data_IF_885219521199
#
_entry.id   IF_885219521199
#
_cell.length_a   1.000
_cell.length_b   1.000
_cell.length_c   1.000
_cell.angle_alpha   90.00
_cell.angle_beta   90.00
_cell.angle_gamma   90.00
#
_symmetry.space_group_name_H-M   'P 1'
#
loop_
_entity.id
_entity.type
_entity.pdbx_description
1 polymer ?
#
# COMPACT_ATOMS: atom_id res chain seq x y z
N UNK A 1 10.37 0.14 5.97
CA UNK A 1 9.63 0.60 7.03
C UNK A 1 10.30 1.39 8.37
N UNK A 2 11.15 0.65 9.28
CA UNK A 2 12.14 1.65 10.61
C UNK A 2 12.62 2.23 9.81
N UNK A 3 12.90 2.89 8.96
CA UNK A 3 13.69 4.19 8.28
C UNK A 3 12.13 5.10 8.35
N UNK A 4 11.58 4.56 7.48
CA UNK A 4 9.81 5.51 7.91
C UNK A 4 9.38 6.38 8.84
N UNK A 5 9.26 5.08 10.17
CA UNK A 5 8.93 5.26 11.06
C UNK A 5 9.74 6.21 11.93
N UNK A 6 11.12 6.33 11.40
CA UNK A 6 11.95 7.54 12.81
C UNK A 6 11.66 8.49 11.86
N UNK A 7 11.30 8.85 10.66
CA UNK A 7 10.71 10.23 10.30
C UNK A 7 9.51 10.60 10.76
N UNK A 8 8.42 9.49 10.72
CA UNK A 8 6.81 9.41 11.23
C UNK A 8 7.43 10.22 12.84
N UNK A 9 8.19 9.39 13.58
CA UNK A 9 8.55 10.06 14.68
C UNK A 9 8.55 11.40 14.94
N UNK A 10 9.49 11.69 14.10
CA UNK A 10 10.06 13.45 13.60
C UNK A 10 9.10 14.57 13.51
N UNK A 11 8.31 13.78 12.47
CA UNK A 11 7.18 14.57 11.67
C UNK A 11 5.95 13.84 11.51
N UNK A 12 5.08 13.82 12.55
CA UNK A 12 3.64 13.18 12.49
C UNK A 12 2.91 13.62 11.49
N UNK A 13 2.53 13.75 10.96
CA UNK A 13 1.80 14.78 9.37
C UNK A 13 0.98 13.41 8.44
N UNK A 14 -0.16 13.60 7.69
CA UNK A 14 -0.87 13.44 7.25
C UNK A 14 -0.51 13.58 5.71
N UNK A 15 0.66 13.89 5.30
CA UNK A 15 1.44 14.02 3.95
C UNK A 15 2.48 13.03 3.86
N UNK A 16 2.59 12.27 4.92
CA UNK A 16 3.46 11.42 4.90
C UNK A 16 4.82 11.39 4.43
N UNK A 17 5.04 10.31 3.13
CA UNK A 17 6.29 10.69 2.46
C UNK A 17 6.34 12.02 1.52
N UNK A 18 5.33 12.46 1.15
CA UNK A 18 5.40 13.78 0.35
C UNK A 18 5.92 15.05 1.19
N UNK A 19 5.79 14.57 2.79
CA UNK A 19 6.16 16.16 4.03
C UNK A 19 7.39 15.09 4.04
N UNK A 20 8.13 14.54 4.09
CA UNK A 20 9.26 14.03 4.60
C UNK A 20 9.97 14.28 3.22
N UNK A 21 9.96 13.99 2.08
CA UNK A 21 10.65 15.23 0.99
C UNK A 21 10.52 16.47 1.18
N UNK A 22 9.48 17.21 1.42
CA UNK A 22 9.89 18.43 1.22
C UNK A 22 10.82 18.62 2.61
N UNK A 23 11.04 17.94 3.60
CA UNK A 23 11.89 18.31 5.10
C UNK A 23 12.85 17.85 4.47
N UNK A 24 13.54 16.65 4.17
CA UNK A 24 14.55 16.74 3.88
C UNK A 24 15.27 16.38 1.97
N UNK A 25 14.73 16.86 1.35
CA UNK A 25 15.25 16.86 -0.03
C UNK A 25 15.79 18.52 -0.22
N UNK A 26 16.92 18.49 -1.31
CA UNK A 26 18.01 19.96 -1.43
C UNK A 26 17.03 20.89 -2.08
N UNK A 27 16.78 21.77 -1.33
CA UNK A 27 16.16 23.05 -1.71
C UNK A 27 15.75 23.50 -3.47
N UNK A 28 16.93 23.59 -4.12
CA UNK A 28 16.27 23.76 -5.48
C UNK A 28 15.65 22.31 -5.75
N UNK A 29 15.23 20.91 -5.69
CA UNK A 29 14.89 20.07 -6.19
C UNK A 29 13.29 19.56 -5.22
N UNK A 30 13.38 20.45 -3.93
CA UNK A 30 12.36 19.96 -2.83
C UNK A 30 10.76 19.82 -3.30
N UNK A 31 10.58 21.11 -4.17
CA UNK A 31 9.17 20.81 -4.61
C UNK A 31 8.82 20.36 -5.82
N UNK A 32 9.61 20.00 -6.65
CA UNK A 32 9.59 19.18 -7.75
C UNK A 32 9.24 17.66 -6.88
N UNK A 33 10.76 17.04 -6.38
CA UNK A 33 10.63 15.95 -5.88
C UNK A 33 9.40 15.26 -4.62
N UNK A 34 9.26 16.14 -3.93
CA UNK A 34 7.78 16.11 -3.17
C UNK A 34 6.51 15.69 -3.84
N UNK A 35 5.75 16.74 -5.10
CA UNK A 35 5.21 16.85 -5.93
C UNK A 35 5.30 15.35 -5.96
N UNK A 36 6.20 14.46 -7.06
CA UNK A 36 6.01 14.10 -7.70
C UNK A 36 5.81 12.63 -6.93
N UNK A 37 6.59 12.66 -5.67
CA UNK A 37 6.18 11.67 -4.42
C UNK A 37 4.99 11.27 -3.96
N UNK A 38 4.07 12.88 -4.05
CA UNK A 38 2.65 12.81 -3.69
C UNK A 38 1.93 11.93 -4.97
N UNK A 39 2.07 12.38 -6.03
CA UNK A 39 1.49 11.47 -6.67
C UNK A 39 1.66 9.79 -7.00
N UNK A 40 3.15 9.63 -6.73
CA UNK A 40 3.45 8.02 -6.55
C UNK A 40 2.75 7.26 -5.37
N UNK A 41 2.48 8.38 -4.25
CA UNK A 41 1.68 7.37 -3.38
C UNK A 41 0.51 7.24 -3.63
N UNK A 42 -0.37 8.53 -4.24
CA UNK A 42 -1.52 8.71 -4.79
C UNK A 42 -1.96 7.39 -5.56
N UNK A 43 -0.99 7.65 -6.40
CA UNK A 43 -1.74 6.02 -7.43
C UNK A 43 -1.45 4.85 -6.77
N UNK A 44 -0.39 4.73 -5.95
CA UNK A 44 -0.36 3.28 -4.92
C UNK A 44 -1.40 3.59 -4.44
N UNK A 45 -2.09 3.72 -3.68
CA UNK A 45 -3.25 3.98 -2.81
C UNK A 45 -4.87 4.18 -3.94
N UNK A 46 -4.43 4.58 -5.21
CA UNK A 46 -5.84 3.83 -6.08
C UNK A 46 -5.39 2.91 -6.15
N UNK A 47 -4.05 1.79 -6.51
CA UNK A 47 -3.74 0.80 -7.55
C UNK A 47 -4.09 -0.43 -6.25
N UNK A 48 -4.19 -0.02 -4.82
CA UNK A 48 -4.16 -0.87 -3.70
C UNK A 48 -5.86 -1.31 -3.77
N UNK A 49 -6.18 0.07 -3.57
CA UNK A 49 -7.57 -0.16 -3.71
C UNK A 49 -8.66 -1.13 -4.50
N UNK A 50 -8.03 -0.62 -5.65
CA UNK A 50 -8.35 -1.20 -6.84
C UNK A 50 -7.67 -3.02 -7.07
N UNK A 51 -6.86 -3.27 -6.31
CA UNK A 51 -6.36 -4.15 -6.59
C UNK A 51 -7.26 -5.51 -5.64
N UNK A 52 -7.79 -4.67 -4.73
CA UNK A 52 -8.50 -5.47 -3.23
C UNK A 52 -10.20 -5.90 -3.47
N UNK A 53 -10.64 -4.78 -4.57
CA UNK A 53 -11.68 -4.63 -4.67
C UNK A 53 -11.93 -5.42 -5.87
N UNK A 54 -10.93 -5.81 -6.86
CA UNK A 54 -10.91 -6.66 -8.04
C UNK A 54 -10.62 -8.20 -7.55
N UNK A 55 -9.79 -8.47 -6.51
CA UNK A 55 -9.45 -9.62 -5.71
C UNK A 55 -11.16 -10.01 -5.08
N UNK A 56 -11.90 -9.58 -4.59
CA UNK A 56 -13.16 -9.93 -4.35
C UNK A 56 -14.15 -9.74 -5.06
N UNK A 57 -14.35 -9.08 -5.99
CA UNK A 57 -14.62 -9.60 -7.63
C UNK A 57 -14.52 -11.12 -7.74
N UNK A 58 -13.33 -11.34 -7.88
CA UNK A 58 -12.94 -12.34 -8.50
C UNK A 58 -13.55 -13.92 -8.04
N UNK A 59 -13.51 -13.73 -6.35
CA UNK A 59 -13.74 -14.67 -5.17
C UNK A 59 -15.19 -14.65 -5.53
N UNK A 60 -15.84 -13.85 -5.82
CA UNK A 60 -17.56 -13.99 -5.77
C UNK A 60 -17.77 -14.78 -7.23
N UNK A 61 -16.98 -14.65 -8.46
CA UNK A 61 -16.94 -15.01 -9.25
C UNK A 61 -16.88 -16.95 -9.34
N UNK A 62 -15.62 -17.02 -8.71
CA UNK A 62 -15.58 -18.11 -8.56
C UNK A 62 -16.27 -18.96 -7.58
N UNK A 63 -17.11 -18.17 -6.53
CA UNK A 63 -17.96 -19.16 -5.92
C UNK A 63 -19.35 -19.22 -6.98
N UNK A 64 -19.42 -18.03 -7.95
CA UNK A 64 -21.09 -18.18 -8.71
C UNK A 64 -20.62 -19.70 -9.51
N UNK A 65 -19.04 -19.85 -10.44
CA UNK A 65 -18.74 -20.41 -11.50
C UNK A 65 -19.02 -21.53 -10.15
N UNK A 66 -18.42 -22.21 -9.30
CA UNK A 66 -18.60 -23.66 -8.67
C UNK A 66 -20.13 -23.73 -8.14
N UNK A 67 -21.02 -23.15 -7.43
CA UNK A 67 -22.37 -23.17 -7.25
C UNK A 67 -23.58 -23.45 -8.35
N UNK A 68 -23.17 -22.50 -8.93
CA UNK A 68 -24.00 -22.37 -10.97
C UNK A 68 -23.09 -22.21 -12.10
N UNK A 69 -22.98 -23.61 -12.50
CA UNK A 69 -22.26 -24.09 -13.77
C UNK A 69 -22.60 -23.64 -14.96
N UNK A 70 -24.16 -23.42 -14.88
CA UNK A 70 -24.95 -23.20 -16.36
C UNK A 70 -24.55 -21.44 -16.22
N UNK A 71 -24.08 -20.59 -15.47
CA UNK A 71 -23.83 -19.17 -15.50
C UNK A 71 -22.44 -19.02 -15.80
N UNK A 72 -22.68 -18.40 -17.20
CA UNK A 72 -21.45 -17.99 -18.27
C UNK A 72 -20.81 -16.75 -17.20
N UNK A 73 -19.81 -16.11 -16.55
CA UNK A 73 -19.50 -15.51 -15.92
C UNK A 73 -18.73 -14.48 -17.10
N UNK A 74 -19.09 -13.17 -17.10
CA UNK A 74 -19.06 -12.11 -17.82
C UNK A 74 -18.22 -11.18 -17.08
N UNK A 75 -16.93 -9.92 -17.87
CA UNK A 75 -16.55 -8.87 -17.49
C UNK A 75 -17.04 -8.27 -16.71
N UNK A 76 -18.13 -7.69 -17.37
CA UNK A 76 -19.21 -6.62 -16.81
C UNK A 76 -19.48 -6.93 -15.32
N UNK A 77 -19.66 -8.14 -15.17
CA UNK A 77 -20.10 -8.80 -13.51
C UNK A 77 -19.52 -8.42 -12.80
N UNK A 78 -17.78 -9.21 -13.21
CA UNK A 78 -16.69 -8.39 -12.32
C UNK A 78 -16.61 -6.91 -12.30
N UNK A 79 -16.94 -5.92 -13.20
CA UNK A 79 -16.78 -5.16 -12.51
C UNK A 79 -18.18 -4.30 -11.76
N UNK A 80 -19.20 -4.89 -12.05
CA UNK A 80 -20.39 -4.01 -11.22
C UNK A 80 -20.12 -4.45 -9.89
N UNK A 81 -19.60 -5.66 -9.47
CA UNK A 81 -19.23 -5.87 -7.91
C UNK A 81 -18.21 -5.50 -7.30
N UNK A 82 -16.94 -4.77 -8.74
CA UNK A 82 -16.35 -3.99 -8.40
C UNK A 82 -16.35 -3.34 -8.28
N UNK A 83 -16.89 -2.02 -8.92
CA UNK A 83 -17.88 -1.01 -8.24
C UNK A 83 -18.86 -1.06 -7.01
N UNK A 84 -19.33 -1.90 -6.24
CA UNK A 84 -20.36 -2.43 -5.17
C UNK A 84 -19.00 -2.24 -3.83
N UNK A 85 -18.14 -2.86 -4.61
CA UNK A 85 -16.93 -3.27 -3.44
C UNK A 85 -15.86 -1.60 -2.98
N UNK A 86 -16.02 -0.95 -4.30
CA UNK A 86 -15.75 0.84 -3.74
C UNK A 86 -17.00 1.35 -3.18
N UNK A 87 -18.31 1.30 -3.87
CA UNK A 87 -19.25 2.87 -3.15
C UNK A 87 -19.62 2.26 -1.59
N UNK A 88 -19.78 0.94 -1.59
CA UNK A 88 -20.31 0.70 -0.23
C UNK A 88 -19.40 0.71 0.80
N UNK A 89 -18.20 0.91 0.92
CA UNK A 89 -17.16 1.60 1.87
C UNK A 89 -17.39 2.70 2.19
N UNK A 90 -17.35 3.83 0.99
CA UNK A 90 -17.44 5.16 0.82
C UNK A 90 -19.20 5.42 2.05
N UNK A 91 -19.81 4.68 2.20
CA UNK A 91 -20.75 4.75 3.18
C UNK A 91 -20.76 4.71 4.74
N UNK A 92 -19.86 3.66 4.36
CA UNK A 92 -19.20 3.28 6.05
C UNK A 92 -18.51 4.45 6.80
N UNK A 93 -17.83 5.13 5.57
CA UNK A 93 -16.84 5.94 5.46
C UNK A 93 -17.51 7.18 5.87
N UNK A 94 -18.89 7.46 5.49
CA UNK A 94 -19.08 9.17 6.15
C UNK A 94 -19.82 9.38 7.42
N UNK A 95 -19.43 7.97 8.64
CA UNK A 95 -19.74 7.88 9.92
C UNK A 95 -18.75 8.00 10.66
N UNK A 96 -17.47 8.74 11.28
CA UNK A 96 -15.90 8.45 10.83
C UNK A 96 -16.17 8.08 12.24
N UNK A 97 -17.16 8.71 12.97
CA UNK A 97 -17.35 8.31 14.94
C UNK A 97 -17.48 7.07 14.99
N UNK A 98 -17.69 6.02 14.13
CA UNK A 98 -17.76 4.80 14.32
C UNK A 98 -16.69 3.82 13.28
N UNK A 99 -15.70 4.54 12.83
CA UNK A 99 -14.45 3.89 12.18
C UNK A 99 -13.73 3.33 13.09
N UNK A 100 -12.92 3.90 14.41
CA UNK A 100 -11.92 3.78 15.66
C UNK A 100 -12.95 1.97 15.86
N UNK A 101 -14.23 1.63 16.21
CA UNK A 101 -14.87 0.76 16.40
C UNK A 101 -15.00 -0.39 15.33
N UNK A 102 -15.05 -0.02 13.99
CA UNK A 102 -15.23 -0.39 12.77
C UNK A 102 -13.58 -1.38 12.67
N UNK A 103 -12.76 -0.46 13.10
CA UNK A 103 -11.24 -0.71 13.03
C UNK A 103 -10.91 -2.24 13.85
N UNK A 104 -11.83 -1.86 15.03
CA UNK A 104 -11.24 -2.60 16.38
C UNK A 104 -12.17 -4.23 16.12
N UNK A 105 -13.42 -3.81 15.61
CA UNK A 105 -14.07 -5.30 14.87
C UNK A 105 -13.12 -5.62 14.12
N UNK A 106 -12.61 -5.01 12.90
CA UNK A 106 -12.15 -5.57 11.69
C UNK A 106 -10.45 -6.59 12.13
N UNK A 107 -9.78 -6.16 13.39
CA UNK A 107 -8.91 -6.67 13.97
C UNK A 107 -9.19 -8.17 14.66
N UNK A 108 -9.87 -8.15 15.45
CA UNK A 108 -10.94 -9.16 16.23
C UNK A 108 -11.00 -10.24 14.95
N UNK A 109 -12.20 -9.29 13.67
CA UNK A 109 -12.54 -10.52 12.89
C UNK A 109 -11.64 -11.07 12.00
N UNK A 110 -9.87 -10.00 11.98
CA UNK A 110 -9.11 -11.19 10.94
C UNK A 110 -8.65 -11.69 11.96
N UNK A 111 -8.34 -11.66 13.10
CA UNK A 111 -7.59 -12.96 14.24
C UNK A 111 -8.36 -13.93 14.15
N UNK A 112 -9.17 -13.51 14.69
CA UNK A 112 -10.33 -14.85 14.35
C UNK A 112 -10.96 -16.11 13.26
N UNK A 113 -10.93 -14.99 12.79
CA UNK A 113 -11.24 -15.77 11.07
C UNK A 113 -9.73 -16.76 10.64
N UNK A 114 -8.28 -16.10 11.02
CA UNK A 114 -7.04 -16.78 10.99
C UNK A 114 -7.05 -17.87 11.17
N UNK A 115 -7.31 -17.80 12.44
CA UNK A 115 -7.14 -19.77 13.85
C UNK A 115 -8.33 -20.21 13.24
N UNK A 116 -9.66 -19.37 12.91
CA UNK A 116 -10.79 -20.60 12.80
C UNK A 116 -10.19 -21.60 11.25
N UNK A 117 -9.69 -20.58 10.10
CA UNK A 117 -9.21 -20.97 8.90
C UNK A 117 -8.12 -22.06 9.26
N UNK A 118 -7.01 -21.96 9.95
CA UNK A 118 -5.78 -22.72 10.07
C UNK A 118 -6.47 -23.50 10.56
N UNK A 119 -7.26 -23.77 11.37
CA UNK A 119 -7.94 -24.91 12.83
C UNK A 119 -9.00 -25.76 11.56
N UNK A 120 -9.55 -25.03 10.86
CA UNK A 120 -10.76 -25.67 9.78
C UNK A 120 -9.88 -26.82 8.88
N UNK A 121 -8.54 -25.81 8.16
CA UNK A 121 -7.87 -26.49 7.19
C UNK A 121 -6.78 -27.64 8.20
N UNK A 122 -6.02 -27.54 9.09
CA UNK A 122 -5.77 -28.82 9.63
C UNK A 122 -6.00 -29.62 10.28
N UNK A 123 -7.44 -29.34 10.76
CA UNK A 123 -8.23 -31.06 10.97
C UNK A 123 -8.76 -31.62 9.65
N UNK A 124 -9.36 -30.98 9.03
CA UNK A 124 -9.94 -31.67 7.62
C UNK A 124 -9.56 -31.75 5.90
N UNK A 125 -8.07 -31.12 6.15
CA UNK A 125 -7.52 -31.39 5.16
C UNK A 125 -6.65 -32.43 4.67
N UNK A 126 -6.39 -33.06 3.78
CA UNK A 126 -5.49 -34.08 3.47
C UNK A 126 -4.22 -33.61 3.51
N UNK A 127 -3.16 -34.37 4.30
CA UNK A 127 -1.79 -33.61 4.45
C UNK A 127 -0.84 -33.85 3.90
N UNK A 128 -0.05 -33.23 3.41
CA UNK A 128 1.58 -33.66 2.50
C UNK A 128 2.36 -33.84 3.83
N UNK A 129 3.37 -34.40 3.10
CA UNK A 129 4.94 -34.54 3.81
C UNK A 129 5.55 -33.45 4.37
N UNK A 130 6.20 -33.66 5.33
CA UNK A 130 6.96 -32.56 5.57
C UNK A 130 8.40 -32.51 4.40
N UNK A 131 8.43 -33.36 3.76
CA UNK A 131 9.27 -33.35 2.64
C UNK A 131 8.85 -32.61 1.72
N UNK A 132 7.76 -32.65 1.31
CA UNK A 132 7.28 -31.60 0.03
C UNK A 132 6.68 -30.10 0.45
N UNK A 133 6.82 -29.90 1.88
CA UNK A 133 6.74 -28.31 2.23
C UNK A 133 8.16 -27.78 2.02
N UNK A 134 9.22 -28.56 2.70
CA UNK A 134 10.53 -27.94 2.97
C UNK A 134 11.35 -28.29 1.89
N UNK A 135 11.39 -29.39 0.95
CA UNK A 135 12.34 -29.80 -0.01
C UNK A 135 12.15 -29.60 -1.37
N UNK A 136 10.61 -29.69 -1.55
CA UNK A 136 10.35 -29.88 -2.87
C UNK A 136 10.10 -28.19 -3.37
N UNK A 137 10.77 -28.30 -4.79
CA UNK A 137 10.87 -26.84 -5.33
C UNK A 137 10.34 -27.17 -6.87
N UNK A 138 8.68 -26.21 -6.44
CA UNK A 138 8.17 -26.49 -8.19
C UNK A 138 8.16 -25.21 -8.95
N UNK A 139 8.75 -25.37 -9.75
CA UNK A 139 8.57 -24.32 -11.01
C UNK A 139 7.90 -24.64 -12.22
N UNK A 140 6.72 -23.33 -11.90
CA UNK A 140 5.58 -23.63 -13.39
C UNK A 140 5.92 -21.95 -14.06
N UNK A 141 6.79 -21.47 -13.57
CA UNK A 141 7.18 -19.88 -14.25
C UNK A 141 7.70 -19.99 -15.93
N UNK A 142 8.28 -21.29 -16.08
CA UNK A 142 8.96 -21.69 -17.67
C UNK A 142 10.30 -20.86 -17.49
N UNK A 143 10.72 -19.99 -16.28
CA UNK A 143 12.21 -20.02 -16.28
C UNK A 143 13.17 -20.96 -15.66
N UNK A 144 14.15 -20.88 -16.85
CA UNK A 144 14.96 -22.23 -16.46
C UNK A 144 16.07 -21.77 -15.25
N UNK A 145 16.00 -20.75 -14.67
CA UNK A 145 17.12 -20.53 -13.48
C UNK A 145 16.16 -20.77 -12.07
N UNK A 146 16.48 -21.72 -11.45
CA UNK A 146 15.44 -22.04 -9.90
C UNK A 146 15.71 -20.71 -8.85
N UNK A 147 17.14 -20.55 -8.70
CA UNK A 147 17.59 -19.02 -8.40
C UNK A 147 16.41 -18.00 -8.95
N UNK A 148 16.22 -17.96 -9.79
CA UNK A 148 15.43 -16.96 -10.18
C UNK A 148 14.03 -16.46 -10.11
N UNK A 149 13.56 -17.74 -10.48
CA UNK A 149 12.17 -18.46 -9.67
C UNK A 149 11.94 -18.30 -8.22
N UNK A 150 13.08 -18.65 -7.44
CA UNK A 150 13.02 -18.29 -5.98
C UNK A 150 12.83 -17.10 -5.43
N UNK A 151 14.06 -16.33 -6.62
CA UNK A 151 13.75 -14.62 -5.95
C UNK A 151 12.25 -14.06 -6.57
N UNK A 152 11.76 -14.28 -8.12
CA UNK A 152 10.40 -13.97 -8.20
C UNK A 152 9.69 -14.66 -7.27
N UNK A 153 9.41 -15.65 -6.70
CA UNK A 153 8.57 -15.97 -5.84
C UNK A 153 8.12 -15.08 -4.85
N UNK A 154 9.06 -14.65 -4.54
CA UNK A 154 8.70 -13.07 -2.88
C UNK A 154 7.80 -11.78 -3.10
N UNK A 155 7.77 -11.90 -4.77
CA UNK A 155 6.63 -10.95 -5.50
C UNK A 155 5.19 -10.80 -4.46
N UNK A 156 4.87 -12.24 -4.22
CA UNK A 156 3.43 -12.45 -3.66
C UNK A 156 3.40 -11.98 -2.05
N UNK A 157 4.61 -12.55 -1.40
CA UNK A 157 4.54 -12.28 -0.08
C UNK A 157 5.33 -10.62 -0.13
N UNK A 158 5.39 -10.12 -0.94
CA UNK A 158 5.89 -8.19 -0.82
C UNK A 158 4.61 -7.63 -1.17
N UNK A 159 3.78 -8.26 -2.51
CA UNK A 159 2.43 -7.89 -2.44
C UNK A 159 1.39 -7.92 -1.28
N UNK A 160 1.24 -9.05 -0.32
CA UNK A 160 1.04 -9.33 0.82
C UNK A 160 1.16 -8.35 1.89
N UNK A 161 2.24 -7.57 2.19
CA UNK A 161 2.78 -7.05 2.95
C UNK A 161 2.81 -5.21 2.50
N UNK A 162 1.68 -4.87 1.54
CA UNK A 162 1.33 -3.46 1.05
C UNK A 162 0.80 -2.65 1.95
N UNK A 163 0.58 -1.55 1.54
CA UNK A 163 -0.28 -0.63 2.88
C UNK A 163 -0.39 -0.33 4.61
N UNK A 164 1.31 -0.97 4.70
CA UNK A 164 1.41 -0.37 6.25
C UNK A 164 1.69 1.15 6.32
N UNK A 165 2.04 1.75 5.03
CA UNK A 165 2.19 2.89 5.18
C UNK A 165 0.68 4.02 6.02
N UNK A 166 -0.19 3.62 5.38
CA UNK A 166 -1.44 3.78 5.15
C UNK A 166 -1.85 4.47 7.15
N UNK A 167 -0.71 3.85 8.06
CA UNK A 167 -0.87 4.80 9.28
C UNK A 167 -0.04 5.92 8.92
N UNK A 168 0.52 6.46 8.11
CA UNK A 168 1.06 7.80 8.16
C UNK A 168 0.19 8.62 7.54
N UNK A 169 -0.97 8.40 7.24
CA UNK A 169 -2.15 9.59 6.65
C UNK A 169 -3.04 9.68 7.50
N UNK A 170 -3.09 9.26 9.09
CA UNK A 170 -4.04 8.77 9.65
C UNK A 170 -3.29 9.71 10.85
N UNK A 171 -1.61 9.99 11.27
CA UNK A 171 -1.50 10.05 12.60
C UNK A 171 -1.51 11.25 13.20
N UNK A 172 -2.42 12.26 12.60
CA UNK A 172 -2.65 13.34 13.07
C UNK A 172 -4.11 12.97 13.97
N UNK A 173 -4.84 11.59 13.86
CA UNK A 173 -6.03 11.01 14.80
C UNK A 173 -5.59 10.53 15.89
N UNK A 174 -4.17 10.79 16.08
CA UNK A 174 -3.24 9.81 16.99
C UNK A 174 -3.22 10.34 18.11
N UNK A 175 -3.49 10.15 19.50
CA UNK A 175 -3.00 10.75 20.98
C UNK A 175 -1.64 10.96 20.71
N UNK A 176 -0.74 10.19 20.47
CA UNK A 176 0.69 10.31 20.47
C UNK A 176 0.89 9.84 19.53
N UNK A 177 1.14 10.63 18.44
CA UNK A 177 1.89 10.35 16.90
C UNK A 177 2.97 9.60 16.85
N UNK A 178 3.45 11.06 17.71
CA UNK A 178 5.30 10.98 17.13
C UNK A 178 6.19 9.50 17.98
N UNK A 179 4.60 8.67 19.29
CA UNK A 179 5.59 7.46 19.68
C UNK A 179 4.90 6.32 19.53
N UNK A 180 3.54 6.81 19.21
CA UNK A 180 2.52 5.47 18.86
C UNK A 180 2.99 5.22 17.30
N UNK A 181 2.59 6.19 16.49
CA UNK A 181 2.87 5.55 14.64
C UNK A 181 4.21 4.45 14.39
N UNK A 182 5.58 5.22 14.96
CA UNK A 182 6.29 4.27 14.38
C UNK A 182 6.50 3.08 15.28
N UNK A 183 5.73 3.04 16.26
CA UNK A 183 5.43 1.23 17.23
C UNK A 183 4.40 0.35 16.27
N UNK A 184 3.35 1.00 15.68
CA UNK A 184 2.78 0.71 15.10
C UNK A 184 3.38 0.01 13.64
N UNK A 185 3.44 1.07 12.83
CA UNK A 185 4.70 0.38 11.99
C UNK A 185 5.43 -0.85 11.62
N UNK A 186 6.07 -0.40 12.68
CA UNK A 186 7.01 -1.59 12.95
C UNK A 186 6.37 -2.84 13.47
N UNK A 187 5.43 -3.01 14.11
CA UNK A 187 4.80 -3.82 14.94
C UNK A 187 3.71 -4.81 14.14
N UNK A 188 3.19 -4.16 13.00
CA UNK A 188 2.55 -4.73 12.04
C UNK A 188 2.63 -5.26 10.81
N UNK A 189 4.23 -4.81 10.79
CA UNK A 189 4.80 -5.29 9.90
C UNK A 189 5.53 -7.00 10.04
N UNK A 190 5.90 -6.98 11.64
CA UNK A 190 6.19 -8.45 12.33
C UNK A 190 5.10 -8.87 12.18
N UNK A 191 4.08 -8.52 12.92
CA UNK A 191 2.77 -9.78 12.72
C UNK A 191 2.40 -10.24 11.48
N UNK A 192 2.32 -8.96 10.86
CA UNK A 192 1.86 -9.57 9.12
C UNK A 192 2.94 -10.41 8.36
N UNK A 193 4.00 -10.28 9.28
CA UNK A 193 5.33 -10.83 8.48
C UNK A 193 5.23 -12.70 8.96
N UNK A 194 4.98 -12.68 10.61
CA UNK A 194 4.97 -13.89 11.29
C UNK A 194 3.60 -14.64 10.94
N UNK A 195 2.39 -13.83 10.78
CA UNK A 195 1.30 -15.05 10.08
C UNK A 195 1.18 -15.22 8.38
N UNK A 196 1.94 -13.97 7.79
CA UNK A 196 1.84 -14.72 6.52
C UNK A 196 2.64 -15.63 6.42
N UNK A 197 3.67 -16.53 6.81
CA UNK A 197 4.70 -17.10 6.85
C UNK A 197 4.06 -18.48 7.59
N UNK A 198 3.20 -18.76 8.70
CA UNK A 198 2.76 -19.35 9.19
C UNK A 198 1.55 -19.91 8.52
N UNK A 199 0.86 -19.17 7.73
CA UNK A 199 -0.43 -19.46 6.47
C UNK A 199 0.05 -20.04 5.75
N UNK A 200 1.37 -19.96 4.77
CA UNK A 200 2.03 -20.41 4.40
C UNK A 200 2.42 -21.69 4.37
N UNK A 201 2.93 -22.09 5.50
CA UNK A 201 3.27 -23.29 5.98
C UNK A 201 2.00 -24.04 6.03
N UNK A 202 0.84 -23.70 6.75
CA UNK A 202 -0.46 -24.06 6.72
C UNK A 202 -1.04 -24.78 5.27
N UNK A 203 -0.85 -23.75 4.72
CA UNK A 203 -1.35 -23.88 3.10
C UNK A 203 -0.57 -24.90 2.55
N UNK A 204 0.86 -25.21 2.34
CA UNK A 204 1.33 -25.91 1.64
C UNK A 204 1.46 -27.55 2.52
N UNK A 205 1.14 -28.08 3.49
CA UNK A 205 0.88 -28.61 4.46
C UNK A 205 -1.05 -29.28 4.28
N UNK A 206 -1.75 -28.54 3.82
CA UNK A 206 -2.87 -28.78 3.26
C UNK A 206 -3.81 -28.56 1.80
N UNK A 207 -3.11 -28.54 1.22
CA UNK A 207 -2.88 -28.14 -0.50
C UNK A 207 -3.48 -29.98 -0.71
N UNK A 208 -2.87 -30.98 -0.16
CA UNK A 208 -3.32 -31.99 -0.48
C UNK A 208 -2.36 -32.71 -1.62
N UNK A 209 -2.60 -33.97 -2.05
CA UNK A 209 -1.98 -34.55 -3.56
C UNK A 209 -2.57 -33.91 -4.76
N UNK A 210 -3.45 -32.98 -4.64
CA UNK A 210 -4.48 -32.89 -6.25
C UNK A 210 -4.34 -31.16 -6.61
N UNK A 211 -2.82 -30.39 -5.59
CA UNK A 211 -3.00 -28.93 -6.21
C UNK A 211 -2.28 -28.67 -7.10
N UNK A 212 -2.50 -29.08 -7.84
CA UNK A 212 -2.01 -28.99 -10.04
C UNK A 212 -3.58 -28.40 -10.31
N UNK A 213 -4.28 -29.36 -9.96
CA UNK A 213 -5.63 -29.18 -10.44
C UNK A 213 -5.84 -27.91 -9.42
N UNK A 214 -5.83 -27.53 -8.95
CA UNK A 214 -6.26 -25.93 -8.34
C UNK A 214 -5.77 -24.81 -8.74
N UNK A 215 -4.04 -25.08 -9.05
CA UNK A 215 -3.77 -24.20 -9.90
C UNK A 215 -4.06 -23.41 -11.85
N UNK A 216 -4.56 -24.36 -12.07
CA UNK A 216 -5.39 -24.41 -13.34
C UNK A 216 -6.92 -22.95 -13.31
N UNK A 217 -7.45 -23.20 -12.13
CA UNK A 217 -9.00 -22.41 -12.20
C UNK A 217 -8.83 -20.83 -11.39
N UNK A 218 -9.86 -19.97 -12.32
CA UNK A 218 -9.42 -18.54 -12.08
C UNK A 218 -9.49 -18.22 -10.48
N UNK A 219 -10.01 -18.66 -9.55
CA UNK A 219 -9.29 -18.85 -7.73
C UNK A 219 -9.12 -19.86 -7.12
N UNK A 220 -7.75 -20.26 -7.55
CA UNK A 220 -7.17 -21.42 -6.73
C UNK A 220 -7.59 -21.33 -5.28
N UNK A 221 -7.33 -20.11 -4.57
CA UNK A 221 -8.12 -20.84 -3.16
C UNK A 221 -9.28 -21.28 -3.22
N UNK A 222 -10.44 -20.30 -3.98
CA UNK A 222 -11.88 -20.91 -4.03
C UNK A 222 -11.85 -22.73 -4.28
N UNK A 223 -11.72 -23.07 -5.02
CA UNK A 223 -11.25 -24.47 -5.56
C UNK A 223 -10.85 -25.16 -4.61
N UNK A 224 -9.53 -24.69 -4.17
CA UNK A 224 -8.83 -25.54 -2.98
C UNK A 224 -9.71 -25.67 -1.59
N UNK A 225 -10.56 -24.49 -1.27
CA UNK A 225 -11.25 -24.52 -0.40
C UNK A 225 -12.53 -26.19 -0.20
N UNK A 226 -13.26 -25.41 -1.74
CA UNK A 226 -14.09 -26.28 -2.04
C UNK A 226 -14.20 -28.02 -1.34
N UNK A 227 -13.40 -28.64 -2.16
CA UNK A 227 -13.06 -30.18 -1.24
C UNK A 227 -12.92 -30.56 0.11
N UNK A 228 -12.29 -29.48 0.96
CA UNK A 228 -11.78 -29.84 2.20
C UNK A 228 -12.84 -29.71 3.15
N UNK A 229 -14.13 -28.95 2.69
CA UNK A 229 -15.18 -28.43 3.62
C UNK A 229 -16.05 -29.30 3.27
N UNK A 230 -15.85 -30.22 1.89
CA UNK A 230 -17.39 -30.92 1.68
C UNK A 230 -18.39 -30.43 0.99
N UNK A 231 -18.91 -31.42 0.55
CA UNK A 231 -20.68 -31.28 -0.10
C UNK A 231 -21.49 -30.65 1.03
N UNK A 232 -21.07 -30.77 2.11
CA UNK A 232 -21.69 -30.33 3.56
C UNK A 232 -22.06 -28.79 3.98
N UNK A 233 -23.48 -28.63 2.50
CA UNK A 233 -23.63 -27.40 3.15
C UNK A 233 -23.06 -25.71 2.28
N UNK A 234 -23.35 -25.33 1.19
CA UNK A 234 -22.97 -24.18 0.48
C UNK A 234 -22.91 -22.76 1.39
N UNK A 235 -23.50 -23.18 3.00
CA UNK A 235 -23.24 -22.62 3.98
C UNK A 235 -21.46 -22.44 4.83
N UNK A 236 -21.15 -23.25 4.52
CA UNK A 236 -19.86 -23.48 4.86
C UNK A 236 -18.64 -22.92 4.38
N UNK A 237 -18.74 -23.01 2.84
CA UNK A 237 -18.12 -22.40 1.90
C UNK A 237 -17.96 -21.06 1.70
N UNK A 238 -19.30 -20.90 1.66
CA UNK A 238 -20.18 -19.32 1.26
C UNK A 238 -19.54 -18.17 2.49
N UNK A 239 -19.34 -19.09 3.44
CA UNK A 239 -18.86 -18.54 4.68
C UNK A 239 -17.69 -18.06 5.02
N UNK A 240 -16.57 -19.02 4.37
CA UNK A 240 -15.38 -18.94 4.30
C UNK A 240 -14.87 -17.64 3.25
N UNK A 241 -15.63 -18.05 2.26
CA UNK A 241 -15.51 -16.49 0.82
C UNK A 241 -16.31 -15.10 1.52
N UNK A 242 -17.26 -15.21 2.20
CA UNK A 242 -17.85 -14.16 2.61
C UNK A 242 -16.48 -13.46 3.82
N UNK A 243 -15.98 -14.27 4.37
CA UNK A 243 -14.98 -13.56 5.37
C UNK A 243 -14.28 -13.36 5.16
N UNK A 244 -13.56 -13.58 3.83
CA UNK A 244 -12.35 -12.90 2.39
C UNK A 244 -12.83 -11.80 2.43
N UNK A 245 -14.26 -11.90 1.74
CA UNK A 245 -15.18 -10.61 0.85
C UNK A 245 -15.24 -9.47 2.28
N UNK A 246 -15.45 -9.58 3.22
CA UNK A 246 -15.32 -8.83 4.29
C UNK A 246 -14.15 -8.13 4.38
N UNK A 247 -13.35 -9.17 5.10
CA UNK A 247 -11.61 -8.46 5.22
C UNK A 247 -11.34 -7.71 3.73
N UNK A 248 -11.83 -7.77 2.74
CA UNK A 248 -11.25 -6.39 1.83
C UNK A 248 -12.45 -5.78 1.92
N UNK A 249 -13.32 -6.04 2.34
CA UNK A 249 -14.11 -4.45 2.61
C UNK A 249 -13.77 -3.78 3.76
N UNK A 250 -13.16 -4.24 4.70
CA UNK A 250 -12.67 -3.64 6.00
C UNK A 250 -11.53 -2.99 5.83
N UNK A 251 -10.38 -3.43 4.90
CA UNK A 251 -9.10 -3.19 3.69
C UNK A 251 -9.84 -1.75 2.66
N UNK A 252 -10.54 -1.55 1.97
CA UNK A 252 -11.02 -0.44 1.32
C UNK A 252 -11.59 0.27 2.19
N UNK A 253 -12.66 0.02 3.28
CA UNK A 253 -12.63 1.43 4.11
C UNK A 253 -11.54 1.89 4.70
N UNK A 254 -10.41 1.45 5.10
CA UNK A 254 -9.40 1.97 5.99
C UNK A 254 -8.84 2.57 4.62
N UNK A 255 -8.63 2.08 3.64
CA UNK A 255 -7.36 2.98 2.58
C UNK A 255 -8.44 4.48 1.74
N UNK A 256 -9.95 4.17 1.65
CA UNK A 256 -10.49 5.62 1.47
C UNK A 256 -10.46 6.66 2.52
N UNK A 257 -10.32 5.70 3.47
CA UNK A 257 -9.89 6.96 4.80
C UNK A 257 -8.09 7.50 4.67
N UNK A 258 -7.21 6.46 4.43
CA UNK A 258 -5.79 7.11 4.55
C UNK A 258 -5.85 7.94 3.27
N UNK A 259 -6.57 7.48 2.31
CA UNK A 259 -6.17 8.12 0.21
C UNK A 259 -6.75 9.55 0.84
N UNK A 260 -7.82 10.11 1.62
CA UNK A 260 -8.93 11.09 1.46
C UNK A 260 -8.26 11.78 1.94
N UNK A 261 -7.55 11.55 3.38
CA UNK A 261 -6.52 12.41 3.90
C UNK A 261 -5.21 12.70 3.60
N UNK A 262 -4.73 11.99 2.14
CA UNK A 262 -3.74 12.10 1.80
C UNK A 262 -3.91 12.84 0.40
N UNK A 263 -4.95 12.66 -0.10
CA UNK A 263 -5.27 13.79 -1.23
C UNK A 263 -6.28 15.06 -0.90
N UNK A 264 -6.62 15.29 0.47
CA UNK A 264 -6.66 16.22 0.75
C UNK A 264 -5.73 17.65 1.46
N UNK A 265 -4.45 16.79 2.01
CA UNK A 265 -3.07 17.25 2.03
C UNK A 265 -2.47 17.34 0.66
N UNK A 266 -2.87 17.06 -0.07
CA UNK A 266 -2.01 17.18 -1.30
C UNK A 266 -2.35 18.37 -1.95
N UNK A 267 -3.87 18.71 -1.41
CA UNK A 267 -5.07 19.41 -2.61
C UNK A 267 -4.53 21.13 -1.38
N UNK A 268 -4.35 20.49 0.05
CA UNK A 268 -3.95 21.99 0.62
C UNK A 268 -2.70 22.68 0.04
N UNK A 269 -1.61 22.25 -0.22
CA UNK A 269 -0.31 22.00 -1.05
C UNK A 269 -0.47 22.85 -2.69
N UNK A 270 -1.41 22.91 -2.93
CA UNK A 270 -2.07 22.95 -4.13
C UNK A 270 -1.53 22.20 -5.75
N UNK A 271 -1.58 21.04 -5.04
CA UNK A 271 -0.93 19.49 -5.97
C UNK A 271 -1.83 19.23 -6.79
N UNK A 272 -3.26 19.83 -7.09
CA UNK A 272 -4.03 19.51 -8.01
C UNK A 272 -4.75 20.26 -8.87
N UNK A 273 -5.36 20.13 -9.73
CA UNK A 273 -6.57 21.02 -10.50
C UNK A 273 -7.46 20.87 -9.50
N UNK A 274 -8.08 22.57 -9.48
CA UNK A 274 -9.02 22.35 -8.69
C UNK A 274 -9.13 22.10 -6.91
N UNK A 275 -7.75 22.39 -6.69
CA UNK A 275 -7.29 21.98 -5.34
C UNK A 275 -8.19 22.98 -4.14
N UNK A 276 -8.49 24.22 -4.38
CA UNK A 276 -9.11 25.15 -3.39
C UNK A 276 -10.40 24.12 -3.35
N UNK A 277 -11.23 23.51 -4.28
CA UNK A 277 -12.42 22.61 -4.07
C UNK A 277 -12.39 21.21 -3.31
N UNK A 278 -11.03 20.39 -3.62
CA UNK A 278 -10.47 19.34 -2.73
C UNK A 278 -9.87 19.49 -1.32
N UNK A 279 -9.95 20.45 -1.09
CA UNK A 279 -8.98 21.03 0.42
C UNK A 279 -9.88 21.52 1.65
N UNK A 280 -11.25 21.43 0.84
CA UNK A 280 -12.55 21.94 1.65
C UNK A 280 -12.83 20.46 2.83
N UNK A 281 -13.22 20.91 3.99
CA UNK A 281 -13.65 19.44 4.38
C UNK A 281 -15.14 20.19 4.85
N UNK A 282 -16.15 18.72 4.72
CA UNK A 282 -17.00 18.69 5.34
C UNK A 282 -17.60 19.65 6.40
N UNK A 283 -18.59 20.36 7.01
CA UNK A 283 -19.16 20.90 8.11
C UNK A 283 -19.78 19.20 8.62
N UNK A 284 -20.70 18.90 7.61
CA UNK A 284 -21.66 17.84 8.60
C UNK A 284 -20.74 16.36 8.69
N UNK A 285 -19.96 16.18 7.80
CA UNK A 285 -19.34 14.51 7.86
C UNK A 285 -17.70 15.19 8.96
N UNK A 286 -17.24 16.23 9.01
CA UNK A 286 -15.57 16.07 9.51
C UNK A 286 -14.79 15.77 9.10
N UNK A 287 -14.86 15.36 7.35
CA UNK A 287 -14.06 15.07 6.48
C UNK A 287 -13.76 15.47 4.99
N UNK A 288 -12.85 15.17 4.50
CA UNK A 288 -12.27 16.03 3.43
C UNK A 288 -13.45 14.72 2.27
N UNK A 289 -14.72 14.43 2.40
CA UNK A 289 -15.42 13.79 1.44
C UNK A 289 -15.01 14.43 -0.31
N UNK A 290 -14.98 15.58 -0.36
CA UNK A 290 -14.88 16.17 -1.89
C UNK A 290 -13.35 14.90 -1.89
N UNK A 291 -12.67 15.41 -1.96
CA UNK A 291 -11.24 14.08 -1.79
C UNK A 291 -11.76 12.49 -2.12
N UNK A 292 -12.40 12.21 -0.81
CA UNK A 292 -12.44 11.03 -1.02
C UNK A 292 -13.32 10.22 -1.97
N UNK A 293 -13.96 11.19 -2.76
CA UNK A 293 -15.15 11.21 -3.55
C UNK A 293 -14.18 11.23 -5.08
N UNK A 294 -13.06 12.16 -5.32
CA UNK A 294 -12.32 12.25 -6.27
C UNK A 294 -11.45 10.85 -6.22
N UNK A 295 -10.95 10.27 -4.91
CA UNK A 295 -10.19 9.17 -5.31
C UNK A 295 -10.91 8.08 -5.46
N UNK A 296 -12.11 7.74 -5.25
CA UNK A 296 -13.34 6.90 -5.97
C UNK A 296 -13.83 6.90 -7.00
N UNK A 297 -14.01 8.17 -7.22
CA UNK A 297 -14.13 8.19 -8.88
C UNK A 297 -12.43 7.96 -9.86
N UNK A 298 -11.21 7.92 -9.42
CA UNK A 298 -10.52 7.80 -10.03
C UNK A 298 -10.37 6.21 -10.06
N UNK A 299 -11.08 5.70 -9.04
CA UNK A 299 -10.71 3.90 -8.89
C UNK A 299 -11.54 3.18 -9.48
N UNK A 300 -13.04 3.81 -9.74
CA UNK A 300 -14.06 3.98 -10.76
C UNK A 300 -13.78 3.57 -11.91
N UNK A 301 -12.80 4.68 -12.76
CA UNK A 301 -12.25 4.74 -13.89
C UNK A 301 -11.18 3.67 -14.20
N UNK A 302 -10.31 3.54 -12.84
CA UNK A 302 -9.52 2.24 -13.71
C UNK A 302 -10.20 0.89 -13.48
N UNK A 303 -11.07 0.81 -13.16
CA UNK A 303 -12.04 -0.39 -13.07
C UNK A 303 -12.74 -0.67 -14.22
N UNK A 304 -13.00 0.80 -15.21
CA UNK A 304 -13.17 0.28 -16.54
C UNK A 304 -12.47 -0.54 -17.09
N UNK A 305 -10.97 -0.37 -16.89
CA UNK A 305 -10.18 -1.13 -17.75
C UNK A 305 -10.42 -3.05 -17.90
N UNK A 306 -11.15 -3.60 -16.72
CA UNK A 306 -11.02 -4.54 -16.62
C UNK A 306 -12.34 -4.87 -17.80
N UNK A 307 -13.48 -4.05 -18.30
CA UNK A 307 -14.07 -4.42 -19.29
C UNK A 307 -13.34 -4.47 -20.78
N UNK A 308 -12.40 -3.73 -20.59
CA UNK A 308 -11.33 -4.19 -22.11
C UNK A 308 -10.24 -5.23 -21.94
N UNK A 309 -9.28 -5.34 -20.58
CA UNK A 309 -8.23 -6.22 -20.76
C UNK A 309 -8.14 -6.07 -19.21
N UNK A 310 -8.12 -7.24 -18.49
CA UNK A 310 -7.47 -8.10 -17.63
C UNK A 310 -6.17 -8.00 -17.40
N UNK A 311 -5.52 -8.15 -18.31
CA UNK A 311 -4.06 -7.54 -18.00
C UNK A 311 -3.52 -5.97 -18.05
N UNK A 312 -4.54 -4.93 -18.93
CA UNK A 312 -4.07 -3.89 -18.66
C UNK A 312 -4.20 -3.80 -16.82
N UNK A 313 -5.42 -3.92 -16.19
CA UNK A 313 -5.67 -4.02 -15.23
C UNK A 313 -4.37 -4.43 -13.94
N UNK A 314 -4.23 -5.53 -14.26
CA UNK A 314 -3.04 -6.26 -13.44
C UNK A 314 -1.64 -4.97 -13.66
N UNK A 315 -1.45 -4.80 -14.69
CA UNK A 315 -0.31 -3.79 -15.19
C UNK A 315 0.03 -2.33 -13.86
N UNK A 316 -1.92 -1.92 -13.87
CA UNK A 316 -1.84 -1.04 -12.88
C UNK A 316 -1.75 -1.31 -11.62
N UNK A 317 -1.79 -2.51 -11.02
CA UNK A 317 -1.44 -2.99 -9.76
C UNK A 317 0.00 -3.37 -9.75
N UNK A 318 0.73 -3.36 -10.39
CA UNK A 318 1.87 -3.54 -10.52
C UNK A 318 2.47 -2.28 -10.73
N UNK A 319 2.15 -1.51 -11.14
CA UNK A 319 2.54 -0.25 -11.67
C UNK A 319 2.71 0.64 -10.13
N UNK A 320 1.26 0.59 -9.41
CA UNK A 320 0.95 1.25 -8.26
C UNK A 320 1.96 0.66 -7.51
N UNK A 321 2.75 -0.81 -7.02
CA UNK A 321 3.51 -1.39 -6.32
C UNK A 321 4.84 -0.42 -6.27
N UNK A 322 5.31 -0.36 -7.83
CA UNK A 322 6.56 0.27 -8.23
C UNK A 322 6.62 2.09 -7.50
N UNK A 323 4.91 2.92 -7.21
CA UNK A 323 5.11 3.96 -7.23
C UNK A 323 5.40 4.12 -5.74
N UNK A 324 4.64 3.37 -4.72
CA UNK A 324 4.74 2.96 -3.59
C UNK A 324 6.31 2.92 -3.07
N UNK A 325 7.09 1.92 -4.11
CA UNK A 325 7.98 1.62 -3.93
C UNK A 325 9.24 2.95 -3.95
N UNK A 326 9.11 3.85 -4.95
CA UNK A 326 9.81 4.54 -4.94
C UNK A 326 9.10 5.98 -4.05
N UNK A 327 8.45 6.38 -3.62
CA UNK A 327 7.81 6.97 -2.50
C UNK A 327 8.49 6.78 -1.14
N UNK A 328 8.41 5.34 -0.91
CA UNK A 328 9.55 5.02 0.26
C UNK A 328 11.19 5.54 -0.07
N UNK A 329 11.52 5.18 -1.19
CA UNK A 329 13.06 5.25 -1.36
C UNK A 329 13.18 6.33 -1.57
N UNK A 330 12.82 7.67 -1.74
CA UNK A 330 13.37 9.13 -2.20
C UNK A 330 13.29 9.65 -1.05
N UNK A 331 12.54 9.65 0.54
CA UNK A 331 13.25 10.14 1.35
C UNK A 331 14.42 9.96 2.41
N UNK A 332 14.34 8.39 2.17
CA UNK A 332 15.52 7.53 2.93
C UNK A 332 16.59 7.90 2.27
N UNK A 333 16.71 7.98 0.34
CA UNK A 333 17.81 8.00 -0.30
C UNK A 333 18.04 9.93 0.37
N UNK A 334 17.79 10.87 -0.03
CA UNK A 334 17.84 12.33 0.37
C UNK A 334 18.18 12.34 1.83
N UNK A 335 18.01 11.24 2.71
CA UNK A 335 19.18 11.08 4.31
C UNK A 335 20.07 10.58 4.01
N UNK A 336 20.56 9.55 3.27
CA UNK A 336 21.27 9.06 3.12
C UNK A 336 22.67 10.15 2.52
N UNK A 337 22.08 10.47 1.59
CA UNK A 337 22.79 11.53 0.94
C UNK A 337 23.50 12.67 1.30
N UNK A 338 22.66 13.43 2.22
CA UNK A 338 22.62 14.88 2.78
C UNK A 338 23.53 14.19 4.19
N UNK A 339 23.43 12.79 4.85
CA UNK A 339 23.65 12.73 6.44
C UNK A 339 22.69 12.70 6.90
N UNK A 340 22.83 11.68 7.70
CA UNK A 340 21.48 11.79 9.06
C UNK A 340 21.94 12.73 10.20
N UNK A 341 23.03 13.47 10.08
CA UNK A 341 23.41 14.25 10.77
C UNK A 341 22.23 15.42 10.78
N UNK A 342 21.47 15.31 9.59
CA UNK A 342 20.79 16.47 9.29
C UNK A 342 19.45 16.29 9.89
N UNK A 343 18.96 15.12 10.45
CA UNK A 343 17.44 14.94 11.03
C UNK A 343 17.60 15.96 12.50
N UNK A 344 17.16 16.00 13.28
CA UNK A 344 16.21 16.94 14.35
C UNK A 344 16.46 15.73 15.18
N UNK A 345 16.87 16.04 16.64
CA UNK A 345 17.08 14.99 17.68
C UNK A 345 15.03 13.83 17.98
N UNK A 346 15.69 12.96 17.61
CA UNK A 346 14.92 11.82 17.79
C UNK A 346 14.60 11.21 19.13
N UNK A 347 13.33 11.90 19.89
CA UNK A 347 13.05 11.71 21.24
C UNK A 347 12.70 10.68 21.70
N UNK A 348 11.97 9.77 20.82
CA UNK A 348 11.21 8.61 20.74
C UNK A 348 11.14 7.65 20.17
N UNK A 349 11.74 7.56 18.70
CA UNK A 349 12.37 6.30 18.13
C UNK A 349 13.89 6.87 17.17
N UNK A 350 15.03 6.53 17.84
CA UNK A 350 16.37 6.23 16.99
C UNK A 350 16.63 5.19 16.44
N UNK A 351 17.17 5.21 15.25
CA UNK A 351 17.75 4.06 15.19
C UNK A 351 19.40 3.90 15.16
N UNK A 352 19.39 5.30 15.55
CA UNK A 352 21.03 5.36 16.29
C UNK A 352 22.25 4.93 15.15
N UNK A 353 23.13 4.27 15.61
CA UNK A 353 24.42 4.08 15.05
C UNK A 353 23.74 2.34 13.76
N UNK A 354 22.90 2.41 13.87
CA UNK A 354 21.95 0.91 13.04
C UNK A 354 21.70 1.78 11.50
N UNK A 355 21.34 3.15 12.10
CA UNK A 355 20.61 3.88 11.28
C UNK A 355 20.78 3.86 9.16
N UNK A 356 22.10 4.39 9.51
CA UNK A 356 22.81 4.08 8.07
C UNK A 356 22.69 3.01 7.51
N UNK A 357 23.12 1.43 8.20
CA UNK A 357 22.67 0.35 7.56
C UNK A 357 21.57 0.28 7.53
N UNK A 358 20.37 0.48 8.24
CA UNK A 358 19.22 0.33 8.37
C UNK A 358 18.60 0.92 6.28
N UNK A 359 19.08 2.14 6.52
CA UNK A 359 18.64 2.93 5.07
C UNK A 359 19.20 2.31 3.96
N UNK A 360 20.57 2.13 3.87
CA UNK A 360 20.91 1.13 2.80
C UNK A 360 20.53 0.04 2.69
N UNK A 361 20.61 -0.72 3.45
CA UNK A 361 19.86 -1.96 3.45
C UNK A 361 18.09 -1.67 2.69
N UNK A 362 17.28 -1.02 3.24
CA UNK A 362 16.31 -0.46 2.71
C UNK A 362 16.07 -0.35 1.02
N UNK A 363 17.04 0.78 1.04
CA UNK A 363 17.51 1.15 -0.33
C UNK A 363 17.51 -0.04 -1.15
N UNK A 364 18.31 -0.76 -1.45
CA UNK A 364 19.11 -2.28 -1.92
C UNK A 364 17.79 -3.17 -2.00
N UNK A 365 16.68 -3.36 -1.10
CA UNK A 365 16.04 -4.19 -0.83
C UNK A 365 14.80 -3.54 -1.71
N UNK A 366 14.83 -2.14 -1.93
CA UNK A 366 13.52 -1.74 -2.82
C UNK A 366 13.86 -1.50 -3.83
N UNK A 367 15.05 -1.66 -4.78
CA UNK A 367 15.86 -1.94 -6.05
C UNK A 367 15.53 -3.37 -5.82
N UNK A 368 16.00 -4.12 -5.16
CA UNK A 368 15.45 -5.96 -5.63
C UNK A 368 13.49 -6.02 -5.97
N UNK A 369 12.97 -5.09 -5.22
CA UNK A 369 11.59 -5.00 -5.10
C UNK A 369 11.27 -4.77 -6.16
N UNK A 370 11.56 -3.14 -6.84
CA UNK A 370 11.01 -2.91 -7.92
C UNK A 370 11.57 -3.62 -9.36
N UNK A 371 12.82 -4.87 -9.10
CA UNK A 371 13.23 -5.59 -10.07
C UNK A 371 11.92 -6.59 -10.42
N UNK A 372 11.20 -7.07 -9.43
CA UNK A 372 10.08 -7.77 -9.21
C UNK A 372 8.80 -7.75 -9.87
N UNK A 373 8.35 -6.24 -9.69
CA UNK A 373 7.48 -5.81 -10.36
C UNK A 373 7.58 -5.58 -11.79
N UNK A 374 8.70 -5.56 -12.67
CA UNK A 374 8.98 -4.91 -13.75
C UNK A 374 9.33 -6.09 -14.57
N UNK A 375 9.85 -7.47 -13.97
CA UNK A 375 10.21 -8.24 -14.93
C UNK A 375 8.74 -9.34 -15.01
N UNK A 376 8.67 -9.96 -16.00
CA UNK A 376 7.21 -11.19 -16.79
C UNK A 376 7.70 -12.54 -15.19
N UNK A 377 6.63 -12.40 -14.70
CA UNK A 377 6.44 -13.61 -13.86
C UNK A 377 6.32 -14.84 -14.35
N UNK A 378 6.06 -15.29 -16.14
CA UNK A 378 5.85 -16.39 -16.84
C UNK A 378 6.53 -15.99 -17.83
N UNK A 379 7.07 -17.12 -18.88
CA UNK A 379 7.74 -17.18 -20.23
C UNK A 379 7.09 -17.98 -20.85
N UNK A 380 7.04 -18.28 -22.28
CA UNK A 380 7.77 -17.35 -23.00
C UNK A 380 6.72 -16.13 -23.16
N UNK A 381 7.74 -14.93 -23.12
CA UNK A 381 6.78 -13.27 -23.48
C UNK A 381 6.91 -13.15 -25.23
N UNK A 382 7.74 -13.90 -25.48
CA UNK A 382 7.67 -13.69 -26.99
C UNK A 382 6.66 -14.27 -27.50
N UNK A 383 5.51 -14.00 -28.48
CA UNK A 383 4.39 -14.73 -28.92
C UNK A 383 2.95 -15.08 -27.51
N UNK A 384 3.16 -14.43 -26.39
CA UNK A 384 2.63 -14.41 -25.61
C UNK A 384 2.30 -13.20 -25.16
N UNK A 385 1.49 -12.03 -25.24
CA UNK A 385 1.31 -10.86 -24.94
C UNK A 385 0.60 -11.18 -23.37
N UNK A 386 -0.13 -12.33 -23.44
CA UNK A 386 -0.76 -12.24 -22.00
C UNK A 386 0.70 -12.43 -20.47
N UNK A 387 1.41 -13.03 -21.38
CA UNK A 387 2.67 -13.20 -20.29
C UNK A 387 3.53 -11.57 -20.00
N UNK A 388 3.44 -10.45 -20.71
CA UNK A 388 4.44 -9.50 -20.75
C UNK A 388 3.48 -8.51 -19.68
N UNK A 389 4.85 -8.20 -18.91
CA UNK A 389 4.87 -7.50 -17.39
C UNK A 389 4.85 -6.06 -18.53
N UNK A 390 3.41 -5.24 -18.39
CA UNK A 390 3.32 -3.54 -18.46
C UNK A 390 3.59 -2.72 -17.70
N UNK A 391 3.94 -3.15 -16.23
CA UNK A 391 4.48 -2.10 -15.12
C UNK A 391 5.09 -0.84 -15.90
N UNK A 392 6.32 -1.07 -16.33
CA UNK A 392 7.10 0.28 -16.73
C UNK A 392 6.39 1.04 -17.86
N UNK A 393 5.72 0.42 -19.04
CA UNK A 393 4.78 1.05 -19.60
C UNK A 393 3.73 2.68 -19.19
N UNK A 394 2.65 1.75 -17.91
CA UNK A 394 2.16 2.29 -16.88
C UNK A 394 2.57 3.02 -16.52
N UNK A 395 3.81 3.10 -15.58
CA UNK A 395 5.04 3.92 -14.51
C UNK A 395 5.61 5.19 -15.32
N UNK A 396 5.70 5.00 -17.08
CA UNK A 396 6.22 5.77 -17.88
C UNK A 396 4.95 7.02 -18.06
N UNK A 397 3.95 6.20 -17.89
CA UNK A 397 2.55 6.95 -18.16
C UNK A 397 2.00 8.31 -16.73
N UNK A 398 2.20 7.51 -15.87
CA UNK A 398 2.15 8.37 -14.96
C UNK A 398 3.16 9.17 -14.49
N UNK A 399 4.41 9.01 -14.69
CA UNK A 399 5.53 10.32 -14.76
C UNK A 399 5.50 11.17 -15.64
N UNK A 400 5.24 11.02 -17.18
CA UNK A 400 5.00 11.63 -17.78
C UNK A 400 3.57 12.83 -17.67
N UNK A 401 2.53 12.31 -17.10
CA UNK A 401 1.28 12.83 -16.90
C UNK A 401 1.71 13.95 -15.42
N UNK A 402 2.21 13.29 -14.52
CA UNK A 402 2.85 14.39 -13.95
C UNK A 402 3.86 15.53 -13.93
N UNK A 403 4.53 15.04 -14.68
CA UNK A 403 5.65 15.99 -15.44
C UNK A 403 4.96 16.90 -15.67
N UNK A 404 3.63 16.85 -17.13
CA UNK A 404 3.26 17.60 -18.18
C UNK A 404 2.69 18.68 -17.31
N UNK A 405 1.57 17.99 -16.48
CA UNK A 405 0.78 19.03 -15.00
C UNK A 405 2.34 19.98 -14.26
N UNK A 406 3.25 19.33 -13.74
CA UNK A 406 4.20 20.39 -13.36
C UNK A 406 4.74 21.45 -14.02
N UNK A 407 5.07 20.99 -15.22
CA UNK A 407 5.25 22.51 -16.39
C UNK A 407 4.23 23.15 -16.79
N UNK A 408 3.34 22.74 -16.63
CA UNK A 408 2.01 23.61 -17.19
C UNK A 408 1.73 24.32 -16.22
N UNK A 409 1.25 23.81 -14.87
CA UNK A 409 0.61 24.43 -13.47
C UNK A 409 0.99 24.35 -12.17
N UNK A 410 1.73 23.09 -11.90
CA UNK A 410 2.68 22.95 -10.82
C UNK A 410 3.76 23.76 -10.40
N UNK A 411 4.53 24.17 -11.48
CA UNK A 411 5.68 25.10 -11.05
C UNK A 411 5.33 26.40 -10.15
N UNK A 412 4.00 26.75 -11.23
CA UNK A 412 3.23 27.81 -10.47
C UNK A 412 2.55 27.68 -9.68
N UNK A 413 2.21 27.10 -9.04
CA UNK A 413 1.26 27.24 -7.76
C UNK A 413 1.60 26.62 -6.21
N UNK A 414 2.64 24.85 -6.35
CA UNK A 414 2.89 24.05 -5.62
C UNK A 414 3.52 24.74 -4.50
N UNK A 415 3.37 25.24 -3.29
CA UNK A 415 4.23 25.84 -2.33
C UNK A 415 4.97 26.95 -2.52
N UNK A 416 4.33 27.81 -3.43
CA UNK A 416 4.89 29.21 -3.88
C UNK A 416 4.30 30.11 -2.34
N UNK A 417 3.36 29.69 -1.95
CA UNK A 417 2.54 31.15 -0.95
C UNK A 417 2.71 30.82 0.61
N UNK A 418 2.78 29.66 1.04
CA UNK A 418 3.10 28.97 2.12
C UNK A 418 3.04 27.55 1.89
N UNK A 419 3.81 26.60 2.68
CA UNK A 419 3.94 25.37 2.72
C UNK A 419 2.90 25.14 4.01
N UNK A 420 1.82 25.20 3.77
CA UNK A 420 0.59 24.55 5.04
C UNK A 420 0.51 23.52 5.98
N UNK A 421 1.61 22.45 5.91
CA UNK A 421 2.03 21.02 6.35
C UNK A 421 3.39 21.88 7.52
N UNK A 422 4.16 22.62 6.54
CA UNK A 422 4.95 23.23 7.86
C UNK A 422 4.84 24.32 8.68
N UNK A 423 3.85 25.37 7.79
CA UNK A 423 2.98 26.21 8.93
C UNK A 423 2.05 25.79 10.22
N UNK A 424 1.28 24.71 10.16
CA UNK A 424 0.43 24.45 10.91
C UNK A 424 1.04 23.02 11.35
N UNK A 425 1.80 22.44 10.77
CA UNK A 425 2.74 21.59 11.66
C UNK A 425 3.50 22.03 13.26
N UNK A 426 3.05 21.58 14.16
CA UNK A 426 3.58 21.96 15.63
C UNK A 426 5.12 20.76 15.85
N UNK A 427 6.25 21.20 16.14
CA UNK A 427 6.96 20.25 16.16
C UNK A 427 7.60 20.52 18.08
N UNK A 428 8.16 19.56 18.58
CA UNK A 428 8.68 19.80 19.92
C UNK A 428 10.55 19.64 19.50
N UNK A 429 10.90 21.19 20.18
CA UNK A 429 11.79 21.25 20.44
C UNK A 429 12.17 21.52 22.35
N UNK A 430 12.77 20.29 22.38
CA UNK A 430 13.20 20.48 24.17
C UNK A 430 11.15 20.29 24.85
N UNK A 431 10.82 21.84 25.52
CA UNK A 431 10.17 22.09 26.15
C UNK A 431 9.15 22.53 25.30
N UNK A 432 9.93 23.51 24.33
CA UNK A 432 9.36 24.12 23.84
C UNK A 432 8.33 23.56 21.92
N UNK A 433 7.40 24.26 21.69
CA UNK A 433 6.55 24.05 20.80
C UNK A 433 6.97 25.26 19.59
N UNK A 434 7.52 24.75 18.57
CA UNK A 434 7.67 25.68 17.52
C UNK A 434 6.69 24.98 16.11
N UNK A 435 6.52 25.68 15.23
CA UNK A 435 5.99 25.44 13.94
C UNK A 435 6.88 24.52 13.38
N UNK A 436 6.66 23.75 12.16
CA UNK A 436 7.18 23.09 11.02
C UNK A 436 8.40 23.87 10.44
N UNK A 437 8.10 25.13 10.35
CA UNK A 437 8.90 26.01 9.34
C UNK A 437 9.79 26.59 10.46
N UNK A 438 9.50 26.49 11.90
CA UNK A 438 10.51 27.19 12.79
C UNK A 438 11.71 26.24 12.91
N UNK A 439 11.13 25.20 13.06
CA UNK A 439 12.10 23.88 13.54
C UNK A 439 13.19 23.58 11.68
N UNK A 440 12.19 23.69 10.86
CA UNK A 440 13.02 23.66 9.36
C UNK A 440 14.29 25.01 9.42
N UNK A 441 13.96 26.29 10.01
CA UNK A 441 14.67 27.34 10.11
C UNK A 441 15.91 27.25 11.08
N UNK A 442 15.24 26.99 12.29
CA UNK A 442 16.45 27.26 13.69
C UNK A 442 17.03 25.95 13.06
N UNK A 443 16.89 24.43 12.60
CA UNK A 443 17.90 23.85 12.18
C UNK A 443 19.15 24.13 10.91
N UNK A 444 18.17 25.01 10.18
CA UNK A 444 19.31 25.76 9.11
C UNK A 444 20.13 27.09 9.72
N UNK A 445 19.79 27.83 10.69
CA UNK A 445 20.67 28.61 10.92
C UNK A 445 21.65 28.07 12.16
N UNK A 446 21.28 27.30 13.15
CA UNK A 446 22.51 25.69 13.59
C UNK A 446 23.60 26.05 12.75
N UNK A 447 23.31 25.70 11.45
CA UNK A 447 24.37 25.24 10.70
C UNK A 447 25.39 26.49 10.29
N UNK A 448 24.40 27.77 9.62
CA UNK A 448 24.92 28.66 9.04
C UNK A 448 26.15 29.26 10.21
N UNK A 449 25.97 28.85 11.98
CA UNK A 449 26.76 29.21 12.46
C UNK A 449 27.43 28.11 12.86
N UNK A 450 27.67 27.08 12.62
CA UNK A 450 28.80 25.86 12.98
C UNK A 450 29.60 25.90 11.27
N UNK A 451 29.24 26.44 10.18
CA UNK A 451 30.08 26.80 9.25
C UNK A 451 30.97 27.83 9.41
N UNK A 452 30.18 29.04 9.58
CA UNK A 452 31.02 29.93 10.24
C UNK A 452 31.86 29.61 11.18
N UNK A 453 32.02 28.96 11.81
CA UNK A 453 32.79 28.44 13.49
C UNK A 453 34.00 27.90 12.82
N UNK A 454 33.75 26.31 12.07
CA UNK A 454 34.43 25.78 11.10
C UNK A 454 35.35 26.49 9.74
N UNK A 455 35.10 27.68 9.96
CA UNK A 455 35.98 28.37 8.84
C UNK A 455 36.67 29.63 9.58
N UNK A 456 37.47 29.17 10.62
CA UNK A 456 38.19 29.99 11.33
C UNK A 456 39.52 29.03 11.56
#
# INVERSE_FOLDING_TARGET
>A
MASLAEYASLWPTAGGQQFFVQVVAPEKYRRFLSYVIGWCVLVGEISTSSSCALNSAEIVAALVEITQPDVHWKPYMTWLIYTGFLIAPVLSNLLPKYLPALQIFGAFFNISNGLIWAIVFLVMADKNSANFVFSEFINTSGWASKGWVFLLSMYVPIYGLYGTDAVLHLVEEMKNASRDAPRVMIWSMIWAGVTAWLSAIVMCYTVGPNWETYMEETSAYVVWLHPIVGTYHLISSTGLVHRRVGLYYLIIVNINTAGSRLAWSMAKDRAFPFSPYFATISKRFTMPLRAMMGVTVLNLLAGVLVLGSELAFYAIISAGGITLQISYCIPILCVVLKGRQYLPPRPHFDLGRWGYAVNITSLLWSIIVVLFYVFPQYVPVVGAIQNMNWAIAMLGGVFVFAGMYWHVKGRHEYLIGSNSILDDTLVMHGEAVITGREAVAAFGQQRADTDKQAGV
#
